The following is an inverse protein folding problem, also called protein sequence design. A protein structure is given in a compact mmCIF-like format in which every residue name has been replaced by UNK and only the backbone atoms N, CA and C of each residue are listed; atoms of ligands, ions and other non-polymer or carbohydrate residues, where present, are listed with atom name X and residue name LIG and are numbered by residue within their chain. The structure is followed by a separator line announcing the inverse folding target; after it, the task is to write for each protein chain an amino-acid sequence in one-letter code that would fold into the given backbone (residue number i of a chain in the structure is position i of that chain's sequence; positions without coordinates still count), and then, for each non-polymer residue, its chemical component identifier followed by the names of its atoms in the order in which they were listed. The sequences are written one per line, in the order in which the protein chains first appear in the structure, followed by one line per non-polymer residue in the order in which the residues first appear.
data_IF_701185430594
#
_entry.id   IF_701185430594
#
_cell.length_a   1.000
_cell.length_b   1.000
_cell.length_c   1.000
_cell.angle_alpha   90.00
_cell.angle_beta   90.00
_cell.angle_gamma   90.00
#
_symmetry.space_group_name_H-M   'P 1'
#
loop_
_entity.id
_entity.type
_entity.pdbx_description
1 polymer ?
#
# COMPACT_ATOMS: atom_id res chain seq x y z
N UNK A 1 -24.31 0.15 -8.48
CA UNK A 1 -23.34 0.45 -7.31
C UNK A 1 -22.39 1.49 -7.17
N UNK A 2 -22.27 2.52 -6.61
CA UNK A 2 -20.96 3.13 -6.09
C UNK A 2 -20.34 2.97 -5.00
N UNK A 3 -18.87 2.70 -5.12
CA UNK A 3 -17.60 2.52 -4.10
C UNK A 3 -17.57 4.23 -3.57
N UNK A 4 -17.74 3.58 -2.24
CA UNK A 4 -17.03 5.10 -1.61
C UNK A 4 -15.53 5.12 -1.60
N UNK A 5 -14.88 5.66 -2.79
CA UNK A 5 -13.55 5.92 -2.54
C UNK A 5 -12.74 5.64 -1.19
N UNK A 6 -12.98 6.95 -0.75
CA UNK A 6 -12.68 7.37 0.95
C UNK A 6 -12.45 5.81 1.47
N UNK A 7 -13.74 5.04 1.61
CA UNK A 7 -13.80 4.16 2.46
C UNK A 7 -12.95 3.03 2.00
N UNK A 8 -12.84 2.58 0.83
CA UNK A 8 -11.66 1.70 0.08
C UNK A 8 -10.48 1.97 0.36
N UNK A 9 -10.23 3.57 -0.13
CA UNK A 9 -8.70 3.61 0.48
C UNK A 9 -8.45 3.00 1.79
N UNK A 10 -9.16 4.09 2.70
CA UNK A 10 -8.65 3.35 4.29
C UNK A 10 -9.04 2.04 4.65
N UNK A 11 -9.94 1.49 4.02
CA UNK A 11 -9.69 -0.39 3.84
C UNK A 11 -8.97 -1.20 3.73
N UNK A 12 -8.20 -0.98 2.75
CA UNK A 12 -6.83 -1.28 1.82
C UNK A 12 -6.24 -1.26 2.35
N UNK A 13 -5.71 0.94 2.43
CA UNK A 13 -4.41 1.27 3.12
C UNK A 13 -4.04 0.57 4.58
N UNK A 14 -4.83 0.64 5.72
CA UNK A 14 -4.37 0.23 6.82
C UNK A 14 -4.10 -1.27 6.94
N UNK A 15 -5.07 -2.49 6.48
CA UNK A 15 -4.35 -3.29 6.73
C UNK A 15 -2.89 -3.30 5.98
N UNK A 16 -2.49 -3.32 4.75
CA UNK A 16 -1.18 -3.46 4.16
C UNK A 16 -0.04 -2.48 4.61
N UNK A 17 -0.93 -1.31 5.67
CA UNK A 17 0.39 -0.46 6.40
C UNK A 17 0.74 -1.77 7.82
N UNK A 18 -0.22 -2.05 8.11
CA UNK A 18 -0.06 -2.87 8.99
C UNK A 18 0.57 -4.56 8.68
N UNK A 19 0.93 -5.15 8.04
CA UNK A 19 0.93 -6.02 7.06
C UNK A 19 2.70 -5.88 7.07
N UNK A 20 3.07 -4.89 6.13
CA UNK A 20 4.20 -4.33 6.44
C UNK A 20 4.95 -3.93 7.26
N UNK A 21 4.27 -3.30 8.27
CA UNK A 21 4.65 -2.89 9.98
C UNK A 21 5.22 -4.19 10.50
N UNK A 22 4.52 -5.05 10.24
CA UNK A 22 4.67 -6.50 11.45
C UNK A 22 6.21 -7.38 10.21
N UNK A 23 5.77 -7.53 8.76
CA UNK A 23 7.05 -7.97 8.17
C UNK A 23 8.52 -7.23 8.33
N UNK A 24 8.11 -5.66 8.40
CA UNK A 24 9.59 -4.81 8.59
C UNK A 24 10.02 -4.67 9.73
N UNK A 25 9.44 -4.75 11.01
CA UNK A 25 9.37 -5.28 12.45
C UNK A 25 10.39 -6.53 12.80
N UNK A 26 9.56 -7.82 12.15
CA UNK A 26 10.15 -9.09 11.78
C UNK A 26 11.56 -9.24 11.34
N UNK A 27 11.29 -8.67 9.66
CA UNK A 27 12.80 -9.11 9.33
C UNK A 27 14.11 -8.52 10.00
N UNK A 28 13.83 -7.24 10.84
CA UNK A 28 14.62 -6.70 11.72
C UNK A 28 14.93 -7.62 12.63
N UNK A 29 14.46 -8.16 13.30
CA UNK A 29 14.54 -8.95 14.71
C UNK A 29 15.51 -10.41 14.51
N UNK A 30 14.38 -11.05 12.89
CA UNK A 30 14.65 -12.56 12.86
C UNK A 30 15.35 -12.41 11.10
N UNK A 31 16.27 -13.51 11.33
CA UNK A 31 16.88 -13.16 9.73
C UNK A 31 16.28 -14.28 8.62
N UNK A 32 15.77 -15.06 8.70
CA UNK A 32 15.10 -16.24 8.34
C UNK A 32 13.76 -15.81 7.75
N UNK A 33 12.61 -14.53 8.53
CA UNK A 33 11.15 -15.02 8.11
C UNK A 33 10.97 -13.41 7.73
N UNK A 34 10.63 -12.93 6.36
CA UNK A 34 10.55 -11.89 5.85
C UNK A 34 11.48 -11.12 4.77
N UNK A 35 12.76 -11.42 4.90
CA UNK A 35 14.12 -10.98 4.80
C UNK A 35 13.86 -11.12 3.16
N UNK A 36 14.02 -12.10 2.17
CA UNK A 36 13.35 -12.44 1.08
C UNK A 36 12.33 -11.11 0.69
N UNK A 37 11.30 -10.65 0.92
CA UNK A 37 10.29 -10.22 0.86
C UNK A 37 10.42 -8.79 0.95
N UNK A 38 11.35 -7.83 2.10
CA UNK A 38 12.16 -6.89 2.60
C UNK A 38 13.01 -6.63 1.60
N UNK A 39 14.10 -7.46 0.93
CA UNK A 39 14.73 -7.19 0.04
C UNK A 39 14.06 -7.21 -1.45
N UNK A 40 13.17 -7.68 -1.53
CA UNK A 40 12.37 -7.88 -3.45
C UNK A 40 11.21 -6.10 -2.60
N UNK A 41 11.01 -5.81 -1.78
CA UNK A 41 10.60 -4.39 -1.56
C UNK A 41 11.15 -2.99 -1.27
N UNK A 42 12.34 -3.50 -0.39
CA UNK A 42 13.03 -2.16 -0.74
C UNK A 42 14.08 -2.20 -1.91
N UNK A 43 14.03 -3.20 -2.91
CA UNK A 43 15.09 -2.75 -4.12
C UNK A 43 13.97 -1.83 -4.93
N UNK A 44 12.42 -1.69 -4.73
CA UNK A 44 11.77 -1.34 -5.51
C UNK A 44 11.01 0.25 -4.24
N UNK A 45 11.40 0.36 -3.46
CA UNK A 45 11.47 1.42 -2.41
C UNK A 45 12.35 1.44 -1.94
N UNK A 46 13.93 1.71 -2.58
CA UNK A 46 15.43 3.02 -2.01
C UNK A 46 15.13 3.76 -0.94
N UNK A 47 15.66 2.91 0.25
CA UNK A 47 16.40 4.30 1.22
C UNK A 47 17.45 3.59 2.04
N UNK A 48 17.76 4.35 2.65
CA UNK A 48 19.35 3.90 3.50
C UNK A 48 19.19 3.06 4.60
N UNK A 49 17.60 3.38 5.31
CA UNK A 49 17.88 2.60 6.40
C UNK A 49 16.69 1.06 6.25
N UNK A 50 17.50 0.20 4.74
CA UNK A 50 16.75 -1.48 4.51
C UNK A 50 17.04 -2.21 6.12
N UNK A 51 16.39 -3.03 5.87
CA UNK A 51 15.78 -4.19 6.85
C UNK A 51 17.29 -4.80 7.06
N UNK A 52 18.47 -4.93 5.95
CA UNK A 52 19.17 -5.72 6.12
C UNK A 52 20.49 -4.60 5.77
N UNK A 53 20.48 -3.73 6.33
CA UNK A 53 21.85 -3.43 6.32
C UNK A 53 22.45 -3.76 8.27
N UNK A 54 23.32 -4.25 7.79
CA UNK A 54 24.08 -4.53 9.09
C UNK A 54 24.80 -3.45 9.95
N UNK A 55 24.81 -2.39 9.00
CA UNK A 55 25.82 -1.07 9.66
C UNK A 55 24.69 -0.03 10.64
N UNK A 56 23.40 -0.51 10.65
CA UNK A 56 22.69 0.53 11.06
C UNK A 56 22.81 0.66 12.71
N UNK A 57 22.72 1.81 13.36
CA UNK A 57 22.38 1.98 14.77
C UNK A 57 20.84 1.96 14.68
N UNK A 58 20.76 1.28 16.43
CA UNK A 58 19.16 0.97 16.75
C UNK A 58 17.89 1.74 16.69
N UNK A 59 18.38 3.42 16.35
CA UNK A 59 17.06 4.09 16.33
C UNK A 59 17.01 4.44 14.83
N UNK A 60 17.85 4.13 13.64
CA UNK A 60 17.87 3.98 12.40
C UNK A 60 16.98 2.81 11.95
N UNK A 61 17.18 1.84 12.29
CA UNK A 61 15.84 0.91 12.42
C UNK A 61 14.05 1.04 12.11
N UNK A 62 14.16 2.49 13.22
CA UNK A 62 12.93 2.93 13.24
C UNK A 62 12.34 3.64 12.33
N UNK A 63 13.77 4.60 12.10
CA UNK A 63 13.43 5.24 10.37
C UNK A 63 13.53 4.36 9.18
N UNK A 64 13.85 3.38 9.02
CA UNK A 64 13.04 2.21 8.15
C UNK A 64 11.85 1.82 8.17
N UNK A 65 11.35 1.30 9.20
CA UNK A 65 10.00 0.88 9.09
C UNK A 65 9.46 2.12 9.34
N UNK A 66 9.50 3.37 9.41
CA UNK A 66 8.72 4.37 9.19
C UNK A 66 8.61 4.74 7.44
N UNK A 67 9.85 4.15 6.97
CA UNK A 67 9.87 4.54 5.46
C UNK A 67 9.00 3.40 4.44
N UNK A 68 9.19 2.92 5.24
CA UNK A 68 8.91 1.40 4.59
C UNK A 68 7.08 1.12 5.24
N UNK A 69 6.58 1.62 5.78
CA UNK A 69 4.89 1.92 6.24
C UNK A 69 4.53 3.29 5.49
N UNK A 70 5.65 4.35 5.24
CA UNK A 70 5.44 5.01 4.27
C UNK A 70 4.98 5.06 2.64
N UNK A 71 5.51 3.81 1.99
CA UNK A 71 6.23 3.88 0.88
C UNK A 71 4.79 2.58 0.27
N UNK A 72 4.58 2.15 1.30
CA UNK A 72 3.32 0.73 0.97
C UNK A 72 1.78 1.54 0.86
N UNK A 73 1.63 2.52 2.11
CA UNK A 73 0.61 3.52 2.07
C UNK A 73 0.26 4.49 1.36
N UNK A 74 1.03 5.02 0.75
CA UNK A 74 1.31 5.66 -0.78
C UNK A 74 0.61 4.65 -1.73
N UNK A 75 1.18 4.10 -1.86
CA UNK A 75 1.28 2.76 -2.94
C UNK A 75 -0.15 2.62 -3.18
N UNK A 76 -0.39 1.93 -2.01
CA UNK A 76 -2.09 1.14 -1.83
C UNK A 76 -3.31 1.68 -1.87
N UNK A 77 -2.82 3.58 -1.37
CA UNK A 77 -4.25 4.44 -1.51
C UNK A 77 -4.38 5.11 -2.66
N UNK A 78 -2.95 5.08 -3.50
CA UNK A 78 -3.12 5.48 -4.80
C UNK A 78 -3.70 4.59 -5.30
N UNK A 79 -3.56 3.58 -5.65
CA UNK A 79 -3.55 2.15 -6.03
C UNK A 79 -5.04 2.00 -6.32
N UNK A 80 -5.51 1.75 -4.79
CA UNK A 80 -7.32 1.54 -4.52
C UNK A 80 -8.13 2.99 -4.95
N UNK A 81 -7.68 4.27 -4.80
CA UNK A 81 -8.02 5.44 -5.19
C UNK A 81 -8.23 5.43 -6.80
N UNK A 82 -7.76 4.94 -7.42
CA UNK A 82 -7.34 4.80 -9.02
C UNK A 82 -8.29 3.54 -9.45
N UNK A 83 -8.63 2.39 -8.53
CA UNK A 83 -9.55 1.26 -8.42
C UNK A 83 -10.98 1.61 -8.58
N UNK A 84 -10.92 2.60 -7.71
CA UNK A 84 -12.40 3.16 -6.78
C UNK A 84 -13.23 3.85 -7.81
N UNK A 85 -12.29 4.50 -8.69
CA UNK A 85 -12.74 6.04 -9.62
C UNK A 85 -12.90 5.24 -10.79
N UNK A 86 -12.16 4.13 -11.18
CA UNK A 86 -12.32 3.31 -12.47
C UNK A 86 -13.71 2.61 -12.50
N UNK A 87 -13.59 1.46 -11.16
CA UNK A 87 -15.23 1.19 -10.83
C UNK A 87 -16.45 1.95 -10.75
N UNK A 88 -16.13 3.19 -10.35
CA UNK A 88 -17.30 3.70 -10.39
C UNK A 88 -17.56 4.86 -11.92
N UNK A 89 -16.22 4.93 -12.44
CA UNK A 89 -16.79 5.54 -14.32
C UNK A 89 -17.18 4.22 -14.98
N UNK A 90 -16.96 2.85 -14.86
CA UNK A 90 -17.39 1.77 -15.66
C UNK A 90 -18.99 1.79 -15.23
N UNK A 91 -19.14 1.67 -14.41
CA UNK A 91 -20.51 1.36 -13.40
C UNK A 91 -21.57 1.93 -13.91
N UNK A 92 -21.05 4.11 -13.94
CA UNK A 92 -21.68 4.86 -14.27
C UNK A 92 -22.02 4.72 -15.57
N UNK A 93 -21.18 4.39 -16.64
CA UNK A 93 -21.47 4.00 -18.22
C UNK A 93 -22.41 3.85 -18.14
N UNK A 94 -22.94 2.98 -17.61
CA UNK A 94 -24.10 2.12 -17.84
C UNK A 94 -25.75 2.58 -17.50
N UNK A 95 -25.67 4.06 -16.78
CA UNK A 95 -26.84 4.40 -16.06
C UNK A 95 -27.13 5.87 -17.24
N UNK A 96 -26.40 6.03 -18.13
CA UNK A 96 -26.52 7.04 -18.65
C UNK A 96 -27.37 7.15 -19.98
N UNK A 97 -27.59 5.14 -20.70
CA UNK A 97 -27.81 5.03 -21.77
C UNK A 97 -29.39 4.23 -21.62
N UNK A 98 -29.75 4.67 -20.49
CA UNK A 98 -31.38 4.27 -20.24
C UNK A 98 -32.18 5.34 -20.01
N UNK A 99 -31.99 6.80 -20.35
CA UNK A 99 -32.35 8.04 -20.03
C UNK A 99 -33.22 9.17 -21.47
N UNK A 100 -31.95 8.40 -22.12
CA UNK A 100 -32.11 8.99 -23.60
C UNK A 100 -33.50 8.17 -24.39
N UNK A 101 -34.02 6.62 -24.13
CA UNK A 101 -34.43 6.12 -25.21
C UNK A 101 -36.33 6.33 -24.80
N UNK A 102 -36.51 7.30 -24.22
CA UNK A 102 -37.70 7.90 -23.81
C UNK A 102 -38.44 9.11 -24.04
N UNK A 103 -37.54 9.70 -25.12
CA UNK A 103 -38.14 11.08 -25.32
C UNK A 103 -38.28 10.97 -27.02
#
# INVERSE_FOLDING_TARGET
MKVNVKALVIATTAPASLVILVISLWSRLSVSFGSYFMQAYNSIHPHPFTALNPALLWYEHIYGIIFDVLYISVDVAFLSGVVALLYNWLAGAGEGEKTDSNA
#
